data_IF_434044758445
#
_entry.id   IF_434044758445
#
_cell.length_a   1.000
_cell.length_b   1.000
_cell.length_c   1.000
_cell.angle_alpha   90.00
_cell.angle_beta   90.00
_cell.angle_gamma   90.00
#
_symmetry.space_group_name_H-M   'P 1'
#
loop_
_entity.id
_entity.type
_entity.pdbx_description
1 polymer ?
#
# COMPACT_ATOMS: atom_id res chain seq x y z
N UNK A 1 1.39 -36.91 -34.66
CA UNK A 1 1.07 -35.69 -33.50
C UNK A 1 1.07 -34.69 -33.91
N UNK A 2 0.40 -33.83 -34.55
CA UNK A 2 0.66 -32.14 -35.12
C UNK A 2 0.72 -31.37 -34.04
N UNK A 3 2.12 -31.00 -33.27
CA UNK A 3 2.01 -29.59 -32.60
C UNK A 3 1.54 -28.39 -33.17
N UNK A 4 0.08 -28.09 -31.85
CA UNK A 4 -0.58 -27.07 -32.56
C UNK A 4 0.69 -25.66 -31.75
N UNK A 5 0.86 -24.91 -33.15
CA UNK A 5 1.39 -23.70 -33.01
C UNK A 5 1.31 -22.92 -31.53
N UNK A 6 1.98 -22.01 -30.91
CA UNK A 6 1.64 -21.74 -29.89
C UNK A 6 0.69 -20.12 -30.20
N UNK A 7 0.28 -19.44 -31.95
CA UNK A 7 -0.61 -18.79 -32.47
C UNK A 7 -1.73 -19.37 -32.40
N UNK A 8 -2.07 -20.10 -32.47
CA UNK A 8 -3.36 -21.13 -32.40
C UNK A 8 -4.13 -21.08 -31.25
N UNK A 9 -3.23 -21.84 -30.06
CA UNK A 9 -3.92 -21.64 -28.73
C UNK A 9 -4.62 -19.80 -28.49
N UNK A 10 -3.72 -19.17 -29.13
CA UNK A 10 -3.90 -17.85 -28.76
C UNK A 10 -5.38 -17.09 -29.25
N UNK A 11 -5.40 -18.09 -30.73
CA UNK A 11 -7.25 -17.61 -31.31
C UNK A 11 -8.43 -18.15 -30.70
N UNK A 12 -7.87 -19.56 -29.66
CA UNK A 12 -9.11 -20.24 -29.65
C UNK A 12 -9.44 -19.79 -28.03
N UNK A 13 -8.61 -19.21 -27.03
CA UNK A 13 -8.57 -18.78 -25.99
C UNK A 13 -9.31 -16.99 -25.53
N UNK A 14 -9.73 -16.80 -26.99
CA UNK A 14 -9.97 -15.13 -27.66
C UNK A 14 -11.88 -15.36 -27.50
N UNK A 15 -12.31 -16.64 -27.45
CA UNK A 15 -13.86 -16.39 -27.87
C UNK A 15 -14.96 -17.13 -26.75
N UNK A 16 -14.13 -16.53 -25.18
CA UNK A 16 -15.20 -17.18 -24.55
C UNK A 16 -14.88 -16.54 -23.33
N UNK A 17 -14.35 -15.33 -23.42
CA UNK A 17 -14.64 -14.57 -22.10
C UNK A 17 -15.56 -12.80 -22.84
N UNK A 18 -16.51 -12.99 -23.37
CA UNK A 18 -17.34 -11.94 -23.23
C UNK A 18 -18.38 -11.95 -21.95
N UNK A 19 -17.90 -11.31 -20.38
CA UNK A 19 -18.46 -10.96 -19.70
C UNK A 19 -17.84 -10.62 -17.99
N UNK A 20 -17.24 -9.51 -18.58
CA UNK A 20 -16.75 -8.89 -17.29
C UNK A 20 -15.59 -8.14 -17.56
N UNK A 21 -15.59 -7.31 -18.69
CA UNK A 21 -14.42 -5.96 -18.59
C UNK A 21 -14.34 -5.07 -18.13
N UNK A 22 -13.59 -5.60 -16.39
CA UNK A 22 -13.57 -4.91 -15.56
C UNK A 22 -12.24 -4.11 -16.33
N UNK A 23 -12.78 -2.70 -16.87
CA UNK A 23 -12.11 -1.62 -17.46
C UNK A 23 -11.30 -1.29 -16.89
N UNK A 24 -10.17 -1.27 -16.83
CA UNK A 24 -9.09 -0.86 -16.34
C UNK A 24 -8.92 0.50 -16.10
N UNK A 25 -8.84 0.92 -14.37
CA UNK A 25 -8.94 2.67 -14.22
C UNK A 25 -8.45 3.46 -15.18
N UNK A 26 -7.25 3.08 -15.77
CA UNK A 26 -6.60 3.85 -16.07
C UNK A 26 -6.66 4.11 -18.48
N UNK A 27 -7.20 2.48 -18.26
CA UNK A 27 -8.07 2.76 -19.97
C UNK A 27 -8.82 3.63 -20.18
N UNK A 28 -9.55 4.17 -19.55
CA UNK A 28 -10.65 5.59 -19.47
C UNK A 28 -9.90 6.90 -19.46
N UNK A 29 -8.50 6.66 -19.05
CA UNK A 29 -7.75 7.93 -19.31
C UNK A 29 -7.17 7.87 -21.00
N UNK A 30 -7.03 6.73 -21.41
CA UNK A 30 -6.57 6.09 -22.89
C UNK A 30 -7.12 7.10 -23.76
N UNK A 31 -9.24 6.26 -23.46
CA UNK A 31 -10.17 7.02 -24.42
C UNK A 31 -10.56 8.26 -24.50
N UNK A 32 -10.25 8.39 -23.75
CA UNK A 32 -10.53 10.63 -23.25
C UNK A 32 -9.33 11.23 -24.38
N UNK A 33 -8.38 10.95 -25.03
CA UNK A 33 -7.38 10.89 -25.25
C UNK A 33 -7.28 11.01 -27.35
N UNK A 34 -8.03 9.76 -27.82
CA UNK A 34 -8.14 9.47 -28.87
C UNK A 34 -8.64 10.71 -30.31
N UNK A 35 -8.72 11.89 -29.46
CA UNK A 35 -8.98 13.16 -30.13
C UNK A 35 -8.25 14.22 -30.32
N UNK A 36 -6.72 14.33 -29.83
CA UNK A 36 -5.75 14.72 -29.92
C UNK A 36 -4.50 14.76 -30.25
N UNK A 37 -4.58 13.03 -30.37
CA UNK A 37 -2.76 12.92 -30.62
C UNK A 37 -2.45 12.93 -31.77
N UNK A 38 -1.32 13.41 -31.96
CA UNK A 38 -0.18 13.55 -33.13
C UNK A 38 0.34 15.05 -33.13
N UNK A 39 0.73 15.94 -32.69
CA UNK A 39 1.26 17.20 -33.09
C UNK A 39 2.54 17.34 -32.39
N UNK A 40 3.34 17.34 -32.07
CA UNK A 40 4.38 17.70 -31.70
C UNK A 40 4.58 17.46 -29.93
N UNK A 41 5.05 16.65 -29.21
CA UNK A 41 4.68 16.56 -27.42
C UNK A 41 5.39 17.66 -27.14
N UNK A 42 4.80 18.15 -25.92
CA UNK A 42 4.61 19.57 -25.32
C UNK A 42 5.77 19.34 -24.27
N UNK A 43 7.17 19.54 -24.28
CA UNK A 43 8.33 19.46 -23.94
C UNK A 43 7.48 20.07 -22.06
N UNK A 44 6.60 20.55 -22.50
CA UNK A 44 5.95 20.83 -20.34
C UNK A 44 5.37 19.54 -19.87
N UNK A 45 6.01 19.11 -18.66
CA UNK A 45 5.26 18.03 -17.81
C UNK A 45 3.95 18.85 -17.75
N UNK A 46 2.66 17.65 -17.85
CA UNK A 46 1.20 18.24 -16.92
C UNK A 46 0.64 17.07 -16.53
N UNK A 47 0.40 18.05 -14.99
CA UNK A 47 0.11 16.99 -14.27
C UNK A 47 -1.86 16.83 -14.51
N UNK A 48 -2.54 15.59 -14.52
CA UNK A 48 -3.65 15.53 -14.18
C UNK A 48 -4.20 14.52 -13.19
N UNK A 49 -5.38 14.49 -12.55
CA UNK A 49 -6.02 13.60 -12.13
C UNK A 49 -7.60 13.07 -11.38
N UNK A 50 -7.82 12.17 -11.14
CA UNK A 50 -9.20 12.11 -10.70
C UNK A 50 -9.24 11.68 -9.86
N UNK A 51 -10.98 11.22 -8.69
CA UNK A 51 -11.21 10.85 -7.58
C UNK A 51 -12.02 9.18 -8.52
N UNK A 52 -11.86 8.17 -7.39
CA UNK A 52 -11.45 6.51 -8.10
C UNK A 52 -11.90 6.10 -6.99
N UNK A 53 -13.08 5.47 -6.91
CA UNK A 53 -13.32 4.89 -5.52
C UNK A 53 -13.54 3.07 -5.85
N UNK A 54 -11.81 2.18 -5.59
CA UNK A 54 -11.89 1.14 -5.64
C UNK A 54 -12.55 0.17 -5.50
N UNK A 55 -13.08 -0.92 -6.09
CA UNK A 55 -13.56 -1.87 -5.45
C UNK A 55 -13.16 -2.97 -5.08
N UNK A 56 -13.39 -3.47 -3.79
CA UNK A 56 -12.54 -4.45 -2.85
C UNK A 56 -13.29 -5.95 -3.17
N UNK A 57 -12.45 -6.78 -3.67
CA UNK A 57 -12.84 -8.21 -3.63
C UNK A 57 -13.30 -8.36 -2.37
N UNK A 58 -13.05 -8.30 -1.60
CA UNK A 58 -13.60 -8.83 -0.12
C UNK A 58 -13.91 -7.53 0.54
N UNK A 59 -14.56 -7.51 1.67
CA UNK A 59 -14.86 -6.71 2.59
C UNK A 59 -13.73 -6.09 3.57
N UNK A 60 -13.21 -5.47 3.80
CA UNK A 60 -11.85 -5.38 4.49
C UNK A 60 -12.09 -4.58 6.02
N UNK A 61 -11.69 -5.54 7.12
CA UNK A 61 -12.17 -5.06 8.08
C UNK A 61 -11.04 -4.84 9.14
N UNK A 62 -10.84 -4.08 10.01
CA UNK A 62 -9.80 -3.66 10.75
C UNK A 62 -10.79 -3.51 12.20
N UNK A 63 -9.52 -2.95 13.21
CA UNK A 63 -10.28 -2.84 14.36
C UNK A 63 -11.57 -2.18 14.21
N UNK A 64 -11.58 -0.97 14.15
CA UNK A 64 -11.80 0.46 14.07
C UNK A 64 -12.69 1.21 12.26
N UNK A 65 -12.70 -0.13 11.67
CA UNK A 65 -13.40 0.38 10.10
C UNK A 65 -13.92 -0.64 9.51
N UNK A 66 -15.04 -0.71 8.72
CA UNK A 66 -15.39 -1.86 7.60
C UNK A 66 -15.55 -0.89 6.29
N UNK A 67 -14.78 -1.51 5.45
CA UNK A 67 -15.27 -1.05 3.97
C UNK A 67 -15.72 -2.13 3.06
N UNK A 68 -16.36 -1.65 1.79
CA UNK A 68 -16.21 -2.57 0.75
C UNK A 68 -15.56 -2.00 -0.74
N UNK A 69 -15.35 -0.40 -0.50
CA UNK A 69 -14.41 0.49 -1.52
C UNK A 69 -13.71 1.03 -1.02
N UNK A 70 -12.62 1.25 -1.44
CA UNK A 70 -11.57 2.28 -1.32
C UNK A 70 -11.31 3.03 -2.06
N UNK A 71 -11.58 4.54 -1.72
CA UNK A 71 -10.85 5.92 -2.08
C UNK A 71 -9.95 6.37 -2.11
N UNK A 72 -9.65 6.80 -3.64
CA UNK A 72 -7.80 6.98 -3.70
C UNK A 72 -8.25 8.29 -4.97
N UNK A 73 -7.20 8.56 -5.30
CA UNK A 73 -7.37 9.52 -6.33
C UNK A 73 -6.04 9.53 -7.15
N UNK A 74 -6.30 8.82 -8.70
CA UNK A 74 -5.52 8.51 -9.57
C UNK A 74 -4.83 10.18 -10.20
N UNK A 75 -3.37 10.09 -10.27
CA UNK A 75 -2.62 10.51 -10.53
C UNK A 75 -1.88 10.17 -12.17
N UNK A 76 -1.92 11.50 -13.05
CA UNK A 76 -1.05 11.13 -14.57
C UNK A 76 -0.19 12.36 -14.58
N UNK A 77 1.24 12.08 -15.22
CA UNK A 77 2.26 12.96 -15.31
C UNK A 77 2.46 12.70 -16.68
N UNK A 78 2.12 13.36 -17.59
CA UNK A 78 2.77 13.77 -19.33
C UNK A 78 3.78 13.89 -19.60
N UNK A 79 5.12 13.80 -20.23
CA UNK A 79 5.72 14.39 -20.61
C UNK A 79 6.76 13.73 -22.04
N UNK A 80 6.21 14.99 -22.84
CA UNK A 80 7.07 14.10 -24.34
C UNK A 80 6.50 12.76 -24.54
N UNK A 81 5.36 12.91 -24.90
CA UNK A 81 4.68 12.07 -25.47
C UNK A 81 4.08 10.40 -24.50
N UNK A 82 4.95 10.29 -23.60
CA UNK A 82 4.90 9.49 -21.91
C UNK A 82 4.48 9.94 -21.32
N UNK A 83 3.57 8.84 -20.37
CA UNK A 83 2.61 8.72 -19.21
C UNK A 83 3.20 8.48 -18.14
N UNK A 84 3.64 8.85 -16.88
CA UNK A 84 3.29 8.32 -15.88
C UNK A 84 2.19 8.06 -14.77
N UNK A 85 2.11 7.41 -13.98
CA UNK A 85 0.67 6.96 -13.54
C UNK A 85 1.05 6.95 -11.60
N UNK A 86 0.05 7.49 -10.47
CA UNK A 86 0.62 7.12 -9.25
C UNK A 86 -0.81 7.38 -9.03
N UNK A 87 -0.92 6.88 -7.34
CA UNK A 87 -2.31 7.22 -6.34
C UNK A 87 -1.97 8.02 -5.51
N UNK A 88 -3.34 8.50 -5.08
CA UNK A 88 -3.21 8.94 -3.78
C UNK A 88 -4.01 8.15 -2.90
N UNK A 89 -3.59 6.64 -1.87
CA UNK A 89 -4.31 6.15 -1.12
C UNK A 89 -4.63 6.83 0.18
N UNK A 90 -5.90 6.66 0.83
CA UNK A 90 -6.53 7.51 1.61
C UNK A 90 -6.80 6.60 3.19
N UNK A 91 -6.17 6.11 3.55
CA UNK A 91 -6.19 5.67 5.02
C UNK A 91 -7.09 6.61 5.90
N UNK A 92 -7.94 6.14 6.98
CA UNK A 92 -8.69 7.06 8.18
C UNK A 92 -7.55 7.92 8.34
N UNK A 93 -6.99 7.08 8.96
CA UNK A 93 -5.43 8.10 10.07
C UNK A 93 -4.66 9.08 9.43
N UNK A 94 -4.17 9.39 7.75
CA UNK A 94 -3.84 10.17 7.65
C UNK A 94 -4.89 11.60 7.76
N UNK A 95 -6.03 11.77 7.80
CA UNK A 95 -6.84 12.52 7.69
C UNK A 95 -7.76 13.19 6.01
N UNK A 96 -6.76 13.09 5.22
CA UNK A 96 -6.87 13.02 3.83
C UNK A 96 -8.17 12.62 2.91
N UNK A 97 -9.17 13.34 2.14
CA UNK A 97 -10.10 13.08 1.19
C UNK A 97 -10.00 13.03 0.25
N UNK A 98 -10.62 12.85 -0.50
CA UNK A 98 -10.52 13.07 -2.48
C UNK A 98 -10.50 14.13 -2.71
N UNK A 99 -10.95 15.11 -2.01
CA UNK A 99 -11.80 16.69 -1.86
C UNK A 99 -10.67 17.18 -1.80
N UNK A 100 -9.56 16.59 -0.52
CA UNK A 100 -8.57 17.54 0.10
C UNK A 100 -6.98 17.12 -1.02
N UNK A 101 -6.93 15.91 -1.36
CA UNK A 101 -6.13 15.65 -2.42
C UNK A 101 -6.38 16.43 -3.90
N UNK A 102 -7.59 16.45 -4.39
CA UNK A 102 -7.60 17.50 -5.87
C UNK A 102 -7.50 18.65 -5.19
N UNK A 103 -7.66 19.27 -4.12
CA UNK A 103 -7.56 20.55 -3.95
C UNK A 103 -6.08 20.89 -3.24
N UNK A 104 -5.06 19.80 -3.10
CA UNK A 104 -3.95 19.92 -2.83
C UNK A 104 -3.10 20.13 -4.63
N UNK A 105 -3.45 18.87 -5.28
CA UNK A 105 -2.82 18.85 -6.75
C UNK A 105 -3.03 19.71 -7.38
N UNK A 106 -4.07 20.44 -7.54
CA UNK A 106 -4.33 22.02 -8.13
C UNK A 106 -3.53 22.91 -8.23
N UNK A 107 -3.09 23.13 -7.17
CA UNK A 107 -1.92 23.84 -6.61
C UNK A 107 -0.58 23.62 -7.48
N UNK A 108 -0.41 22.18 -7.83
CA UNK A 108 1.20 21.54 -8.45
C UNK A 108 1.24 22.01 -9.35
N UNK A 109 2.16 22.55 -9.79
CA UNK A 109 2.60 23.33 -11.32
C UNK A 109 3.56 22.49 -11.65
N UNK A 110 4.06 21.80 -12.33
CA UNK A 110 5.00 20.93 -13.29
C UNK A 110 5.61 21.39 -14.27
N UNK A 111 4.76 22.37 -14.67
CA UNK A 111 5.18 23.52 -15.73
C UNK A 111 6.73 24.20 -15.77
N UNK A 112 6.95 24.31 -14.74
CA UNK A 112 8.11 25.19 -14.20
C UNK A 112 9.29 24.44 -14.23
N UNK A 113 9.09 22.82 -14.28
CA UNK A 113 10.60 21.80 -14.47
C UNK A 113 10.47 21.16 -16.22
N UNK A 114 11.68 21.26 -16.26
CA UNK A 114 11.93 21.01 -17.59
C UNK A 114 11.94 19.64 -18.33
N UNK A 115 12.19 18.53 -17.31
CA UNK A 115 12.57 17.26 -17.05
C UNK A 115 11.70 16.65 -15.67
N UNK A 116 11.04 15.37 -15.75
CA UNK A 116 10.66 14.55 -14.98
C UNK A 116 11.73 14.28 -13.99
N UNK A 117 13.23 14.03 -14.90
CA UNK A 117 14.26 13.00 -14.14
C UNK A 117 14.86 14.16 -13.01
N UNK A 118 14.28 15.31 -12.75
CA UNK A 118 14.46 16.31 -11.62
C UNK A 118 13.47 15.71 -10.36
N UNK A 119 13.21 14.58 -10.23
CA UNK A 119 12.75 14.21 -8.94
C UNK A 119 12.88 14.82 -7.93
N UNK A 120 13.61 14.56 -7.75
CA UNK A 120 14.43 15.78 -6.04
C UNK A 120 14.02 17.10 -5.72
N UNK A 121 14.10 18.21 -7.32
CA UNK A 121 13.76 19.50 -7.47
C UNK A 121 12.30 19.41 -7.08
N UNK A 122 11.52 18.64 -8.00
CA UNK A 122 10.16 18.61 -8.16
C UNK A 122 9.54 18.09 -6.70
N UNK A 123 9.49 16.96 -6.31
CA UNK A 123 9.45 16.97 -5.17
C UNK A 123 9.62 17.71 -3.57
N UNK A 124 10.70 18.70 -3.72
CA UNK A 124 11.11 19.79 -3.11
C UNK A 124 10.18 21.30 -2.57
N UNK A 125 9.53 21.21 -4.13
CA UNK A 125 9.23 22.07 -4.70
C UNK A 125 7.35 20.94 -3.97
N UNK A 126 6.83 20.42 -4.18
CA UNK A 126 5.73 19.95 -4.04
C UNK A 126 5.22 19.36 -2.43
N UNK A 127 6.07 19.25 -1.53
CA UNK A 127 6.66 19.25 -0.47
C UNK A 127 6.30 20.72 0.60
N UNK A 128 6.78 21.88 -0.57
CA UNK A 128 6.83 23.02 0.44
C UNK A 128 4.89 23.70 -0.10
N UNK A 129 4.93 23.10 -0.73
CA UNK A 129 3.31 23.94 -1.44
C UNK A 129 2.03 24.11 0.24
N UNK A 130 2.25 22.91 0.93
CA UNK A 130 1.72 22.53 2.11
C UNK A 130 2.08 21.86 3.01
N UNK A 131 1.69 21.92 4.22
CA UNK A 131 2.34 21.15 5.61
C UNK A 131 1.15 19.88 5.42
N UNK A 132 1.64 18.40 5.86
CA UNK A 132 0.74 17.19 5.55
C UNK A 132 0.54 16.81 4.23
N UNK A 133 -0.76 16.41 3.85
CA UNK A 133 -0.84 15.77 2.38
C UNK A 133 -0.32 14.91 1.46
N UNK A 134 -0.14 14.21 3.00
CA UNK A 134 1.12 12.92 2.20
C UNK A 134 0.80 12.02 1.37
N UNK A 135 -0.42 11.66 0.83
CA UNK A 135 -0.56 11.04 0.04
C UNK A 135 -1.02 11.67 -1.08
N UNK A 136 -1.31 13.10 -1.24
CA UNK A 136 -1.32 13.65 -2.39
C UNK A 136 0.07 13.89 -2.97
N UNK A 137 1.38 14.09 -2.49
CA UNK A 137 2.48 13.65 -2.46
C UNK A 137 3.32 12.95 -2.85
N UNK A 138 2.69 11.77 -2.01
CA UNK A 138 3.06 10.49 -2.78
C UNK A 138 2.45 10.03 -4.10
N UNK A 139 1.21 10.47 -4.64
CA UNK A 139 0.56 10.00 -6.09
C UNK A 139 1.67 11.00 -6.99
N UNK A 140 2.25 12.21 -6.63
CA UNK A 140 3.08 12.88 -7.59
C UNK A 140 4.23 11.91 -7.68
N UNK A 141 4.71 11.75 -6.33
CA UNK A 141 5.92 11.40 -6.35
C UNK A 141 6.13 9.72 -7.31
N UNK A 142 5.39 8.70 -7.12
CA UNK A 142 4.65 7.44 -7.67
C UNK A 142 4.75 7.20 -8.86
N UNK A 143 3.94 8.98 -9.58
CA UNK A 143 3.60 8.83 -11.00
C UNK A 143 5.13 9.75 -11.89
N UNK A 144 6.17 10.39 -10.72
CA UNK A 144 7.27 10.73 -11.58
C UNK A 144 8.13 9.41 -11.57
N UNK A 145 8.20 8.40 -10.62
CA UNK A 145 9.17 6.99 -11.04
C UNK A 145 8.56 6.23 -11.84
N UNK A 146 7.30 6.02 -12.10
CA UNK A 146 6.98 5.57 -12.89
C UNK A 146 6.95 6.20 -14.47
N UNK A 147 6.59 7.47 -14.66
CA UNK A 147 7.39 7.92 -16.00
C UNK A 147 8.70 7.71 -16.68
N UNK A 148 9.55 8.04 -15.30
CA UNK A 148 11.31 7.65 -15.67
C UNK A 148 11.68 6.50 -15.98
N UNK A 149 10.94 5.51 -15.08
CA UNK A 149 11.20 3.85 -15.42
C UNK A 149 10.64 3.98 -16.73
N UNK A 150 9.80 4.44 -16.78
CA UNK A 150 9.24 4.10 -18.73
C UNK A 150 10.31 4.80 -20.02
N UNK A 151 10.70 5.81 -19.85
CA UNK A 151 11.68 6.45 -20.17
C UNK A 151 12.66 5.81 -20.26
N UNK A 152 13.34 5.14 -19.47
CA UNK A 152 14.50 4.71 -19.20
C UNK A 152 14.22 3.19 -19.36
N UNK A 153 12.75 2.64 -20.07
CA UNK A 153 12.86 1.20 -20.25
C UNK A 153 13.24 0.17 -19.56
N UNK A 154 13.66 0.51 -18.44
CA UNK A 154 14.15 -0.15 -17.10
C UNK A 154 13.19 -0.51 -15.94
N UNK A 155 12.67 -1.02 -15.15
CA UNK A 155 12.35 -1.24 -13.86
C UNK A 155 13.25 -0.61 -12.33
N UNK A 156 12.80 0.23 -11.23
CA UNK A 156 13.29 0.45 -10.49
C UNK A 156 14.57 0.03 -9.88
N UNK A 157 14.07 -1.39 -9.30
CA UNK A 157 15.50 -2.59 -9.18
C UNK A 157 16.16 -2.85 -10.10
N UNK A 158 16.41 -2.04 -10.55
CA UNK A 158 17.34 -2.89 -11.74
C UNK A 158 18.32 -1.57 -11.72
N UNK A 159 17.79 -0.46 -11.76
CA UNK A 159 18.03 0.86 -11.67
C UNK A 159 19.03 1.62 -10.64
N UNK A 160 18.33 0.40 -9.62
CA UNK A 160 18.76 0.74 -8.62
C UNK A 160 20.48 -0.17 -7.99
N UNK A 161 20.18 -1.38 -8.64
CA UNK A 161 21.68 -2.21 -8.59
C UNK A 161 20.29 -3.09 -7.66
N UNK A 162 19.23 -3.41 -7.29
CA UNK A 162 18.98 -4.50 -6.35
C UNK A 162 19.07 -5.62 -7.06
N UNK A 163 19.12 -7.02 -6.44
CA UNK A 163 19.01 -8.09 -7.03
C UNK A 163 17.32 -8.30 -6.80
N UNK A 164 16.32 -9.02 -7.24
CA UNK A 164 15.17 -9.30 -7.07
C UNK A 164 14.48 -10.40 -6.48
N UNK A 165 16.36 -11.60 -6.70
CA UNK A 165 16.13 -13.07 -5.69
C UNK A 165 15.99 -12.53 -4.30
N UNK A 166 16.63 -11.92 -3.85
CA UNK A 166 16.17 -11.32 -2.35
C UNK A 166 15.21 -10.54 -1.76
N UNK A 167 14.44 -10.23 -2.92
CA UNK A 167 13.09 -9.49 -2.31
C UNK A 167 12.39 -10.40 -1.01
N UNK A 168 12.13 -9.77 -0.02
CA UNK A 168 11.07 -10.68 0.90
C UNK A 168 9.77 -11.16 0.40
N UNK A 169 9.19 -12.24 1.23
CA UNK A 169 7.98 -12.52 0.44
C UNK A 169 7.01 -11.64 0.72
N UNK A 170 6.02 -11.33 -0.17
CA UNK A 170 4.95 -10.97 0.20
C UNK A 170 3.90 -11.53 0.88
N UNK A 171 2.81 -10.16 1.67
CA UNK A 171 1.89 -11.34 2.43
C UNK A 171 0.63 -11.05 1.76
N UNK A 172 -0.23 -12.56 2.62
CA UNK A 172 -1.79 -12.14 2.10
C UNK A 172 -2.34 -11.34 3.75
N UNK A 173 -3.27 -10.50 3.48
CA UNK A 173 -3.31 -9.87 4.70
C UNK A 173 -4.94 -10.57 4.42
N UNK A 174 -5.33 -10.92 5.83
CA UNK A 174 -6.97 -11.50 6.21
C UNK A 174 -7.31 -10.52 7.63
N UNK A 175 -8.25 -9.79 7.17
CA UNK A 175 -9.06 -8.64 7.80
C UNK A 175 -10.04 -9.54 9.08
N UNK A 176 -10.22 -9.00 9.79
CA UNK A 176 -11.28 -9.23 10.97
C UNK A 176 -12.76 -9.49 10.33
N UNK A 177 -12.91 -10.80 10.74
CA UNK A 177 -13.76 -11.57 10.23
C UNK A 177 -14.79 -12.72 11.15
N UNK A 178 -15.83 -13.27 10.81
CA UNK A 178 -16.28 -14.35 11.04
C UNK A 178 -15.36 -15.42 10.88
N UNK A 179 -15.56 -16.87 11.83
CA UNK A 179 -14.17 -17.74 11.97
C UNK A 179 -14.55 -18.90 10.04
N UNK A 180 -15.68 -18.40 9.75
CA UNK A 180 -15.48 -19.34 8.13
C UNK A 180 -15.27 -18.32 7.81
N UNK A 181 -15.46 -17.19 7.17
CA UNK A 181 -14.65 -16.17 5.99
C UNK A 181 -12.94 -16.41 6.38
N UNK A 182 -12.73 -16.27 8.03
CA UNK A 182 -10.69 -16.07 8.22
C UNK A 182 -10.91 -18.02 7.34
N UNK A 183 -11.40 -18.96 7.50
CA UNK A 183 -10.84 -20.30 7.27
C UNK A 183 -10.91 -20.16 5.80
N UNK A 184 -11.46 -19.37 5.08
CA UNK A 184 -11.74 -19.32 3.15
C UNK A 184 -10.82 -18.64 2.81
N UNK A 185 -10.29 -17.56 3.51
CA UNK A 185 -9.53 -16.04 3.17
C UNK A 185 -8.19 -16.80 3.45
N UNK A 186 -8.01 -18.19 4.72
CA UNK A 186 -6.52 -18.69 4.82
C UNK A 186 -6.55 -19.75 3.55
N UNK A 187 -7.15 -20.23 2.98
CA UNK A 187 -6.93 -21.14 1.72
C UNK A 187 -6.98 -20.48 1.13
N UNK A 188 -7.09 -19.16 0.56
CA UNK A 188 -7.14 -18.57 -0.58
C UNK A 188 -5.62 -18.15 -0.43
N UNK A 189 -4.94 -17.45 0.86
CA UNK A 189 -3.67 -17.22 1.28
C UNK A 189 -2.87 -18.41 0.33
N UNK A 190 -3.37 -19.65 0.35
CA UNK A 190 -2.13 -20.72 0.59
C UNK A 190 -1.21 -20.88 -0.67
N UNK A 191 -1.09 -19.90 -1.93
CA UNK A 191 0.27 -19.73 -2.67
C UNK A 191 0.91 -18.40 -1.71
N UNK A 192 0.88 -17.72 -0.68
CA UNK A 192 1.47 -16.59 -0.37
C UNK A 192 2.42 -16.97 1.13
N UNK A 193 3.69 -16.92 1.14
CA UNK A 193 4.87 -17.12 2.07
C UNK A 193 4.51 -17.37 3.89
N UNK A 194 3.34 -15.19 4.20
CA UNK A 194 3.25 -15.00 4.68
C UNK A 194 1.77 -14.25 4.75
N UNK A 195 1.46 -14.61 6.04
CA UNK A 195 -0.27 -13.93 5.80
C UNK A 195 0.18 -13.02 7.12
N UNK A 196 -0.21 -11.71 6.97
CA UNK A 196 -0.57 -10.36 7.74
C UNK A 196 -2.24 -10.98 8.08
N UNK A 197 -2.02 -10.48 9.73
CA UNK A 197 -3.31 -10.87 10.34
C UNK A 197 -3.71 -9.57 10.86
N UNK A 198 -4.62 -8.84 11.28
CA UNK A 198 -5.68 -7.90 11.44
C UNK A 198 -6.18 -8.12 12.45
N UNK A 199 -5.91 -7.77 13.64
CA UNK A 199 -6.25 -8.16 15.34
C UNK A 199 -6.50 -6.53 15.92
N UNK A 200 -6.19 -6.54 17.19
CA UNK A 200 -6.60 -5.22 18.11
C UNK A 200 -7.68 -5.08 18.41
N UNK A 201 -8.92 -5.64 18.12
CA UNK A 201 -10.67 -5.74 18.57
C UNK A 201 -10.59 -5.91 19.64
N UNK A 202 -10.90 -7.25 20.28
CA UNK A 202 -10.79 -7.81 21.95
C UNK A 202 -10.09 -9.17 22.04
N UNK A 203 -9.86 -9.80 23.14
CA UNK A 203 -9.21 -10.70 22.92
C UNK A 203 -9.73 -11.96 22.88
N UNK A 204 -10.99 -12.54 22.86
CA UNK A 204 -11.81 -13.29 22.21
C UNK A 204 -11.74 -13.22 20.73
N UNK A 205 -12.01 -12.67 19.83
CA UNK A 205 -11.85 -11.87 18.00
C UNK A 205 -10.19 -12.38 17.92
N UNK A 206 -9.29 -11.31 18.45
CA UNK A 206 -8.00 -11.62 18.11
C UNK A 206 -7.69 -13.06 18.26
N UNK A 207 -7.97 -13.82 19.28
CA UNK A 207 -7.46 -15.64 19.42
C UNK A 207 -8.27 -16.27 18.91
N UNK A 208 -9.44 -15.79 18.48
CA UNK A 208 -10.28 -16.58 17.43
C UNK A 208 -9.58 -16.55 16.21
N UNK A 209 -9.44 -15.48 15.65
CA UNK A 209 -8.41 -15.10 13.97
C UNK A 209 -7.65 -15.78 14.06
N UNK A 210 -6.23 -16.06 15.32
CA UNK A 210 -5.48 -16.77 15.11
C UNK A 210 -5.47 -18.21 15.39
N UNK A 211 -6.30 -18.49 16.33
CA UNK A 211 -6.88 -20.16 16.18
C UNK A 211 -7.18 -20.95 14.90
N UNK A 212 -7.83 -19.93 14.00
CA UNK A 212 -9.10 -20.38 12.97
C UNK A 212 -7.91 -20.45 11.97
N UNK A 213 -6.76 -19.41 11.86
CA UNK A 213 -5.86 -19.31 10.72
C UNK A 213 -4.84 -20.90 10.66
N UNK A 214 -4.20 -21.05 12.38
CA UNK A 214 -3.56 -22.03 12.41
C UNK A 214 -4.08 -23.60 12.21
N UNK A 215 -5.19 -23.61 12.79
CA UNK A 215 -6.26 -24.93 12.12
C UNK A 215 -6.46 -25.20 10.79
N UNK A 216 -5.51 -24.37 9.94
CA UNK A 216 -5.86 -24.66 8.61
C UNK A 216 -3.70 -24.95 7.95
N UNK A 217 -3.38 -23.53 8.33
CA UNK A 217 -1.68 -23.55 7.92
C UNK A 217 -0.69 -23.76 8.80
N UNK A 218 0.44 -23.86 8.89
CA UNK A 218 1.20 -23.54 9.66
C UNK A 218 2.08 -22.29 8.98
N UNK A 219 1.86 -21.58 8.39
CA UNK A 219 2.07 -20.54 7.48
C UNK A 219 2.82 -19.04 8.61
N UNK A 220 3.76 -18.62 8.14
CA UNK A 220 4.33 -17.96 8.61
C UNK A 220 3.31 -16.48 9.28
N UNK A 221 2.78 -16.24 10.07
CA UNK A 221 1.86 -15.21 10.48
C UNK A 221 3.12 -13.85 11.20
N UNK A 222 2.74 -12.78 10.51
CA UNK A 222 2.80 -11.34 11.07
C UNK A 222 1.68 -10.68 11.59
N UNK A 223 1.29 -10.50 12.69
CA UNK A 223 0.18 -9.30 13.15
C UNK A 223 0.16 -8.16 13.06
N UNK A 224 -1.04 -6.83 12.81
CA UNK A 224 -1.25 -5.40 12.69
C UNK A 224 -2.26 -5.78 13.90
N UNK A 225 -2.26 -5.25 15.39
CA UNK A 225 -3.00 -4.94 15.69
C UNK A 225 -3.56 -3.16 15.69
N UNK A 226 -2.91 -2.43 14.63
CA UNK A 226 -3.71 -1.48 14.49
C UNK A 226 -4.09 -0.43 15.45
N UNK A 227 -3.33 -0.49 16.63
CA UNK A 227 -3.49 0.55 17.63
C UNK A 227 -4.73 0.03 18.45
N UNK A 228 -5.18 -1.06 18.57
CA UNK A 228 -6.24 -1.64 19.54
C UNK A 228 -6.06 -1.54 20.80
N UNK A 229 -4.59 -2.16 21.16
CA UNK A 229 -4.17 -2.83 22.36
C UNK A 229 -4.02 -1.24 23.44
N UNK A 230 -4.51 -1.22 24.45
CA UNK A 230 -4.56 0.50 24.93
C UNK A 230 -3.81 -0.50 26.51
N UNK A 231 -3.84 -1.35 26.64
CA UNK A 231 -3.14 -1.06 28.21
C UNK A 231 -1.75 -2.09 27.56
N UNK A 232 -0.28 -1.73 28.08
CA UNK A 232 0.99 -2.12 27.68
C UNK A 232 1.01 -3.87 28.41
N UNK A 233 0.20 -4.31 29.67
CA UNK A 233 0.29 -5.56 30.32
C UNK A 233 -1.15 -6.99 29.62
N UNK A 234 -1.55 -6.23 29.24
CA UNK A 234 -2.52 -6.50 27.78
C UNK A 234 -1.80 -7.02 26.35
N UNK A 235 -1.06 -5.73 26.13
CA UNK A 235 -0.42 -6.19 24.85
C UNK A 235 0.76 -6.74 24.93
N UNK A 236 1.75 -7.45 26.02
CA UNK A 236 2.67 -7.92 26.23
C UNK A 236 1.85 -9.61 26.58
N UNK A 237 0.98 -10.00 27.26
CA UNK A 237 0.15 -10.83 27.15
C UNK A 237 -0.08 -11.39 26.04
N UNK A 238 -0.75 -10.75 25.18
CA UNK A 238 -0.91 -10.88 23.78
C UNK A 238 -0.02 -11.47 22.90
N UNK A 239 1.49 -10.35 23.04
CA UNK A 239 2.45 -11.00 22.46
C UNK A 239 2.71 -12.14 22.75
N UNK A 240 3.10 -12.64 23.88
CA UNK A 240 4.03 -13.98 24.43
C UNK A 240 2.33 -14.63 23.93
N UNK A 241 1.28 -15.12 24.10
CA UNK A 241 0.56 -15.96 23.38
C UNK A 241 0.98 -16.15 22.34
N UNK A 242 0.73 -15.43 21.28
CA UNK A 242 1.20 -15.24 19.82
C UNK A 242 2.61 -15.72 19.33
N UNK A 243 3.40 -15.69 20.43
CA UNK A 243 4.58 -15.62 20.78
C UNK A 243 4.88 -17.45 19.96
N UNK A 244 3.92 -18.43 21.06
CA UNK A 244 3.66 -19.88 21.20
C UNK A 244 2.89 -20.29 19.88
N UNK A 245 2.24 -19.39 18.97
CA UNK A 245 1.80 -19.41 17.85
C UNK A 245 2.46 -19.49 15.99
N UNK A 246 4.06 -19.24 16.16
CA UNK A 246 4.35 -19.64 15.02
C UNK A 246 4.29 -17.62 14.16
N UNK A 247 4.23 -16.57 15.11
CA UNK A 247 3.91 -15.07 14.83
C UNK A 247 5.14 -14.79 14.91
N UNK A 248 5.86 -13.77 13.62
CA UNK A 248 6.93 -13.63 13.48
C UNK A 248 7.37 -12.37 14.19
N UNK A 249 6.33 -11.05 13.90
CA UNK A 249 6.76 -9.84 14.10
C UNK A 249 4.74 -9.16 14.86
N UNK A 250 4.72 -8.43 15.31
CA UNK A 250 3.82 -7.42 16.01
C UNK A 250 3.84 -6.03 15.35
N UNK A 251 2.99 -5.66 14.53
CA UNK A 251 2.92 -4.00 14.17
C UNK A 251 2.20 -3.45 14.56
N UNK A 252 2.31 -2.27 15.46
CA UNK A 252 1.45 -1.13 16.45
C UNK A 252 0.27 -1.89 16.91
N UNK A 253 1.10 -2.32 18.04
CA UNK A 253 0.21 -3.10 19.05
C UNK A 253 -0.22 -2.13 19.94
N UNK A 254 0.07 -0.68 20.17
CA UNK A 254 -0.83 0.12 21.00
C UNK A 254 -0.62 1.71 20.51
N UNK A 255 -1.67 2.57 20.61
CA UNK A 255 -1.50 3.70 19.90
C UNK A 255 -0.76 4.52 20.01
N UNK A 256 -0.57 4.87 18.68
CA UNK A 256 0.79 5.70 18.41
C UNK A 256 1.07 7.24 19.24
N UNK A 257 0.61 7.71 20.03
CA UNK A 257 1.22 8.50 20.99
C UNK A 257 1.31 8.15 22.27
N UNK A 258 1.56 6.84 22.51
CA UNK A 258 2.00 6.22 24.19
C UNK A 258 3.50 5.39 23.81
N UNK A 259 4.43 6.29 23.92
CA UNK A 259 5.83 5.72 23.54
C UNK A 259 6.70 5.40 24.49
N UNK A 260 6.21 5.81 25.45
CA UNK A 260 6.64 5.19 26.93
C UNK A 260 5.80 3.98 26.62
N UNK A 261 5.08 3.66 27.06
CA UNK A 261 4.35 2.49 26.84
C UNK A 261 4.73 1.26 25.89
N UNK A 262 4.76 1.80 24.64
CA UNK A 262 5.52 1.14 23.59
C UNK A 262 7.11 0.71 23.65
N UNK A 263 7.65 1.72 24.56
CA UNK A 263 9.14 1.57 24.81
C UNK A 263 8.79 -0.01 25.69
N UNK A 264 8.28 0.13 27.19
CA UNK A 264 8.18 -0.99 27.68
C UNK A 264 7.68 -2.45 27.17
N UNK A 265 6.81 -2.22 26.46
CA UNK A 265 6.60 -3.60 25.71
C UNK A 265 7.46 -3.85 24.67
N UNK A 266 8.28 -2.67 24.54
CA UNK A 266 9.44 -3.29 22.93
C UNK A 266 10.44 -4.06 23.67
N UNK A 267 11.01 -3.46 25.21
CA UNK A 267 12.04 -4.14 25.82
C UNK A 267 12.09 -5.14 26.19
N UNK A 268 10.28 -5.43 26.88
CA UNK A 268 9.72 -6.94 27.14
C UNK A 268 9.24 -8.22 26.43
N UNK A 269 9.39 -7.41 24.83
CA UNK A 269 8.39 -8.36 24.12
C UNK A 269 9.47 -9.43 23.59
N UNK A 270 8.94 -11.17 23.78
CA UNK A 270 9.66 -11.83 22.70
C UNK A 270 9.80 -12.06 21.18
N UNK A 271 8.73 -10.84 20.78
CA UNK A 271 8.71 -10.68 19.07
C UNK A 271 9.19 -9.38 18.49
N UNK A 272 9.49 -9.33 17.52
CA UNK A 272 9.65 -7.55 16.94
C UNK A 272 8.20 -6.82 17.20
N UNK A 273 8.64 -5.59 17.50
CA UNK A 273 7.56 -4.96 17.66
C UNK A 273 7.66 -3.57 16.74
N UNK A 274 7.12 -3.22 15.43
CA UNK A 274 7.18 -2.43 14.58
C UNK A 274 6.37 -1.09 14.49
N UNK A 275 6.51 0.31 14.53
CA UNK A 275 5.75 1.28 14.16
C UNK A 275 5.43 1.29 13.09
N UNK A 276 3.87 1.00 12.95
CA UNK A 276 2.91 2.13 11.54
C UNK A 276 2.51 3.24 11.59
N UNK A 277 1.37 3.39 12.38
CA UNK A 277 1.04 4.89 12.58
C UNK A 277 1.23 6.19 13.21
N UNK A 278 2.73 5.38 13.98
CA UNK A 278 3.46 5.73 14.77
C UNK A 278 4.94 6.64 13.58
N UNK A 279 4.93 6.12 13.02
CA UNK A 279 6.30 6.35 11.89
C UNK A 279 5.45 7.20 10.41
N UNK A 280 5.11 8.13 10.58
CA UNK A 280 5.01 8.61 9.03
C UNK A 280 5.56 9.81 8.00
N UNK A 281 6.81 10.21 8.43
CA UNK A 281 7.77 10.76 8.03
C UNK A 281 9.30 10.61 8.54
N UNK A 282 10.42 10.72 8.00
CA UNK A 282 11.96 10.50 8.20
C UNK A 282 11.85 11.13 9.56
N UNK A 283 11.55 12.34 9.85
CA UNK A 283 11.61 13.28 10.85
C UNK A 283 11.29 12.73 12.20
N UNK A 284 10.30 11.67 12.31
CA UNK A 284 9.91 10.87 13.36
C UNK A 284 10.85 9.44 13.84
N UNK A 285 11.42 9.11 12.95
CA UNK A 285 12.62 7.97 13.31
C UNK A 285 13.00 8.13 14.78
N UNK A 286 14.06 9.24 14.87
CA UNK A 286 14.60 9.96 15.84
C UNK A 286 13.76 9.52 17.48
N UNK A 287 12.48 9.91 17.34
CA UNK A 287 11.38 9.66 18.16
C UNK A 287 11.00 8.30 19.12
N UNK A 288 11.70 7.38 17.78
CA UNK A 288 10.89 6.08 17.67
C UNK A 288 12.17 5.12 18.14
N UNK A 289 13.11 5.54 18.60
CA UNK A 289 14.39 4.83 18.80
C UNK A 289 14.20 4.76 20.41
N UNK A 290 13.83 3.22 20.30
CA UNK A 290 13.90 2.61 21.31
C UNK A 290 12.50 2.28 21.90
N UNK A 291 11.61 2.91 21.38
CA UNK A 291 9.88 2.76 21.59
C UNK A 291 9.51 1.41 20.34
N UNK A 292 10.18 0.68 19.56
CA UNK A 292 9.77 0.01 18.47
C UNK A 292 11.51 -0.24 17.97
N UNK A 293 11.55 -1.69 17.88
CA UNK A 293 12.25 -2.31 16.57
C UNK A 293 12.73 -1.89 15.69
N UNK A 294 11.33 -1.68 15.07
CA UNK A 294 11.69 -1.12 13.43
C UNK A 294 10.51 -0.36 12.64
N UNK A 295 10.50 -0.15 11.52
CA UNK A 295 9.45 1.23 11.25
C UNK A 295 9.17 0.23 10.16
N UNK A 296 6.90 0.38 9.65
CA UNK A 296 6.47 -0.14 8.37
C UNK A 296 6.84 1.35 7.53
N UNK A 297 7.29 1.10 6.64
CA UNK A 297 6.92 2.10 5.52
C UNK A 297 6.34 2.52 4.42
N UNK A 298 5.24 3.52 4.10
CA UNK A 298 4.41 3.37 3.54
C UNK A 298 4.42 4.85 2.68
N UNK A 299 4.24 4.78 1.27
CA UNK A 299 4.65 5.64 0.57
C UNK A 299 3.62 7.09 0.67
N UNK A 300 2.30 6.87 0.99
CA UNK A 300 1.46 7.61 1.41
C UNK A 300 1.58 8.55 2.77
N UNK A 301 2.68 7.89 3.21
CA UNK A 301 2.94 8.00 4.67
C UNK A 301 3.68 9.16 4.79
N UNK A 302 4.91 8.78 4.07
CA UNK A 302 6.42 9.41 4.13
C UNK A 302 6.52 10.72 2.91
N UNK A 303 5.38 10.99 1.88
CA UNK A 303 5.27 11.64 0.98
C UNK A 303 6.07 10.90 -0.43
N UNK A 304 6.47 9.68 -0.42
CA UNK A 304 6.97 9.00 -1.63
C UNK A 304 7.95 7.99 -1.15
#
# INVERSE_FOLDING_TARGET
MTLTSRRNFIKSAGLLTAASALINPFDIFAQARNKSALKGGSKKMVLSFRPYDAQMRHVFTIANSSRTTTPIVLTEIEWDGVVGYGEAALPPYLGETQNSVIDFLKKVDLSRFNSPFQIQDIMAYVDSIAINNTAAKAAVDIALHDIVGKIMGQPWWKIWGFNPDTTPNTSFTVGLDTEEVVREKTREASPYKVIKVKLGRDEKTDKMMVNTIRSVTDTIICVDANQGWKDKHYALDMINWLNERNVNMIEQPMPKLLLDEAAWVTENSPLPVIADEACQRLTDIPKLKGAYHGVNIKLMKCTG
#
